data_IF_873263231101
#
_entry.id   IF_873263231101
#
_cell.length_a   1.000
_cell.length_b   1.000
_cell.length_c   1.000
_cell.angle_alpha   90.00
_cell.angle_beta   90.00
_cell.angle_gamma   90.00
#
_symmetry.space_group_name_H-M   'P 1'
#
loop_
_entity.id
_entity.type
_entity.pdbx_description
1 polymer ?
#
# COMPACT_ATOMS: atom_id res chain seq x y z
N UNK A 1 -8.29 3.98 -5.54
CA UNK A 1 -7.02 4.62 -5.56
C UNK A 1 -7.41 6.09 -5.39
N UNK A 2 -6.32 6.49 -5.23
CA UNK A 2 -6.20 8.30 -5.13
C UNK A 2 -6.68 9.11 -6.20
N UNK A 3 -6.01 10.52 -6.17
CA UNK A 3 -6.07 11.85 -7.23
C UNK A 3 -5.02 11.22 -8.12
N UNK A 4 -5.52 10.72 -9.41
CA UNK A 4 -4.21 10.23 -10.67
C UNK A 4 -3.80 11.54 -10.65
N UNK A 5 -2.47 11.40 -10.86
CA UNK A 5 -1.03 12.06 -10.98
C UNK A 5 -0.64 13.11 -10.19
N UNK A 6 -1.05 12.40 -8.79
CA UNK A 6 -0.88 13.98 -7.69
C UNK A 6 0.45 13.60 -7.50
N UNK A 7 0.96 12.47 -7.56
CA UNK A 7 2.67 12.22 -6.73
C UNK A 7 3.75 12.79 -7.97
N UNK A 8 3.52 12.19 -9.26
CA UNK A 8 4.63 12.57 -9.99
C UNK A 8 4.85 14.11 -10.23
N UNK A 9 3.16 15.06 -9.81
CA UNK A 9 3.20 16.15 -9.67
C UNK A 9 4.03 16.81 -8.72
N UNK A 10 4.54 16.58 -7.96
CA UNK A 10 4.99 16.93 -6.16
C UNK A 10 6.23 16.10 -5.86
N UNK A 11 6.78 15.21 -6.78
CA UNK A 11 7.77 14.29 -6.00
C UNK A 11 8.94 14.85 -6.11
N UNK A 12 9.39 16.05 -7.10
CA UNK A 12 11.02 17.08 -7.32
C UNK A 12 10.87 17.53 -6.33
N UNK A 13 9.80 18.22 -5.60
CA UNK A 13 9.56 19.32 -4.74
C UNK A 13 9.81 19.25 -3.28
N UNK A 14 9.04 18.10 -3.28
CA UNK A 14 8.17 17.97 -1.76
C UNK A 14 8.84 16.67 -1.04
N UNK A 15 8.62 15.74 -2.05
CA UNK A 15 9.42 14.46 -1.38
C UNK A 15 10.96 13.81 -0.98
N UNK A 16 10.86 13.13 -0.13
CA UNK A 16 12.58 12.90 0.77
C UNK A 16 12.41 11.01 0.40
N UNK A 17 13.23 10.52 0.15
CA UNK A 17 13.69 9.40 0.56
C UNK A 17 13.53 8.92 2.10
N UNK A 18 13.15 8.44 2.72
CA UNK A 18 13.18 8.09 3.98
C UNK A 18 13.41 6.60 4.03
N UNK A 19 14.22 5.93 5.21
CA UNK A 19 13.76 4.38 5.59
C UNK A 19 13.27 4.45 6.81
N UNK A 20 12.71 3.79 7.19
CA UNK A 20 11.44 3.42 8.22
C UNK A 20 12.26 3.18 9.55
N UNK A 21 13.73 2.69 9.58
CA UNK A 21 14.72 3.25 11.00
C UNK A 21 14.95 4.53 11.41
N UNK A 22 14.41 5.35 10.86
CA UNK A 22 14.70 6.82 10.59
C UNK A 22 13.32 7.29 11.47
N UNK A 23 12.13 6.07 11.33
CA UNK A 23 10.62 6.98 12.22
C UNK A 23 10.27 6.12 13.68
N UNK A 24 11.72 5.48 14.27
CA UNK A 24 11.68 4.96 15.04
C UNK A 24 11.49 5.29 16.53
N UNK A 25 10.33 4.63 16.84
CA UNK A 25 9.70 5.49 18.19
C UNK A 25 8.46 6.21 18.01
N UNK A 26 8.69 6.15 17.07
CA UNK A 26 7.15 7.11 16.31
C UNK A 26 5.97 5.68 16.54
N UNK A 27 5.09 6.75 16.43
CA UNK A 27 3.74 5.96 16.05
C UNK A 27 2.72 6.34 14.79
N UNK A 28 2.65 5.28 13.90
CA UNK A 28 2.18 5.56 12.48
C UNK A 28 0.88 4.68 12.12
N UNK A 29 -0.35 5.34 11.91
CA UNK A 29 -1.54 5.53 11.01
C UNK A 29 -1.24 4.11 9.48
N UNK A 30 -1.74 2.86 9.20
CA UNK A 30 -1.59 2.43 8.51
C UNK A 30 -3.12 2.18 7.42
N UNK A 31 -3.33 2.87 6.12
CA UNK A 31 -4.21 2.22 5.35
C UNK A 31 -3.85 0.95 4.60
N UNK A 32 -4.65 -0.11 5.73
CA UNK A 32 -4.61 -1.33 5.22
C UNK A 32 -5.39 -2.18 4.43
N UNK A 33 -6.19 -0.96 3.83
CA UNK A 33 -6.84 -1.69 2.48
C UNK A 33 -5.93 -1.75 1.48
N UNK A 34 -4.53 -0.64 1.31
CA UNK A 34 -3.87 -0.44 0.70
C UNK A 34 -2.96 -1.90 0.46
N UNK A 35 -2.87 -2.72 1.68
CA UNK A 35 -1.92 -4.20 1.78
C UNK A 35 -3.05 -5.31 1.01
N UNK A 36 -4.42 -5.03 1.59
CA UNK A 36 -5.31 -6.37 1.30
C UNK A 36 -5.39 -6.77 -0.29
N UNK A 37 -5.70 -5.11 -0.82
CA UNK A 37 -5.68 -4.76 -2.16
C UNK A 37 -4.73 -5.49 -2.84
N UNK A 38 -2.94 -5.07 -2.23
CA UNK A 38 -2.14 -6.21 -3.23
C UNK A 38 -1.92 -7.28 -2.48
N UNK A 39 -2.33 -8.17 -1.64
CA UNK A 39 -2.50 -9.50 -1.09
C UNK A 39 -3.27 -10.13 -2.41
N UNK A 40 -4.63 -9.45 -2.36
CA UNK A 40 -5.41 -9.86 -3.34
C UNK A 40 -4.97 -10.77 -4.73
N UNK A 41 -3.87 -9.99 -5.42
CA UNK A 41 -2.95 -10.46 -6.50
C UNK A 41 -2.63 -11.69 -6.18
N UNK A 42 -2.10 -12.49 -4.82
CA UNK A 42 -1.56 -13.96 -4.85
C UNK A 42 -2.81 -14.83 -4.36
N UNK A 43 -3.77 -14.79 -4.78
CA UNK A 43 -5.09 -15.26 -4.62
C UNK A 43 -6.38 -15.32 -5.05
N UNK A 44 -5.85 -14.56 -5.97
CA UNK A 44 -6.92 -13.52 -7.03
C UNK A 44 -7.76 -14.59 -7.78
N UNK A 45 -7.56 -15.86 -8.03
CA UNK A 45 -8.03 -16.95 -8.28
C UNK A 45 -9.30 -17.95 -7.77
N UNK A 46 -8.33 -18.08 -6.63
CA UNK A 46 -9.20 -18.88 -5.20
C UNK A 46 -10.53 -17.95 -4.91
N UNK A 47 -10.30 -16.40 -4.67
CA UNK A 47 -11.12 -15.75 -4.66
C UNK A 47 -12.55 -15.38 -5.73
N UNK A 48 -11.59 -15.78 -7.02
CA UNK A 48 -13.07 -15.94 -7.88
C UNK A 48 -14.01 -16.49 -8.13
N UNK A 49 -13.63 -18.28 -7.50
CA UNK A 49 -14.01 -18.99 -7.42
C UNK A 49 -14.47 -19.03 -6.27
N UNK A 50 -14.76 -18.11 -5.32
CA UNK A 50 -15.09 -18.44 -3.71
C UNK A 50 -14.52 -20.13 -3.14
N UNK A 51 -13.08 -20.48 -3.53
CA UNK A 51 -12.21 -20.86 -2.82
C UNK A 51 -12.21 -20.30 -1.90
N UNK A 52 -12.07 -21.13 -0.41
CA UNK A 52 -11.06 -21.12 0.94
C UNK A 52 -9.77 -20.09 0.73
N UNK A 53 -8.93 -19.11 1.19
CA UNK A 53 -7.47 -18.51 0.73
C UNK A 53 -7.85 -17.71 2.12
N UNK A 54 -6.11 -17.68 2.90
CA UNK A 54 -6.05 -16.79 3.96
C UNK A 54 -5.11 -15.66 3.03
N UNK A 55 -5.12 -15.39 1.95
CA UNK A 55 -4.15 -14.37 1.29
C UNK A 55 -4.03 -13.34 1.97
#
# INVERSE_FOLDING_TARGET
MGITGLLPFLEKKTARRVSLQELSGSTAAVDTYCWLHKGVFTCADKLAMNLETDG
#
